data_IF_876543092106
#
_entry.id   IF_876543092106
#
_cell.length_a   1.000
_cell.length_b   1.000
_cell.length_c   1.000
_cell.angle_alpha   90.00
_cell.angle_beta   90.00
_cell.angle_gamma   90.00
#
_symmetry.space_group_name_H-M   'P 1'
#
loop_
_entity.id
_entity.type
_entity.pdbx_description
1 polymer ?
#
# COMPACT_ATOMS: atom_id res chain seq x y z
N UNK A 1 14.98 -16.09 -8.69
CA UNK A 1 14.16 -16.28 -7.79
C UNK A 1 12.60 -16.04 -8.68
N UNK A 2 11.50 -16.33 -7.59
CA UNK A 2 10.41 -16.70 -9.33
C UNK A 2 9.91 -14.29 -8.75
N UNK A 3 9.66 -14.39 -9.73
CA UNK A 3 9.10 -13.42 -9.76
C UNK A 3 7.64 -13.06 -8.76
N UNK A 4 7.66 -11.93 -7.95
CA UNK A 4 6.08 -12.01 -7.34
C UNK A 4 5.33 -11.59 -8.24
N UNK A 5 4.06 -12.26 -7.53
CA UNK A 5 2.97 -11.83 -8.47
C UNK A 5 1.47 -10.74 -7.46
N UNK A 6 0.84 -10.14 -8.65
CA UNK A 6 -0.05 -9.11 -7.84
C UNK A 6 -1.34 -9.42 -8.15
N UNK A 7 -2.10 -9.13 -7.37
CA UNK A 7 -3.75 -10.11 -6.98
C UNK A 7 -4.51 -10.12 -8.51
N UNK A 8 -3.85 -10.30 -9.42
CA UNK A 8 -4.48 -10.28 -10.94
C UNK A 8 -3.77 -11.88 -11.45
N UNK A 9 -2.96 -11.81 -10.54
CA UNK A 9 -1.92 -13.23 -10.76
C UNK A 9 -0.77 -13.17 -11.71
N UNK A 10 -0.46 -11.67 -12.23
CA UNK A 10 0.30 -11.64 -12.72
C UNK A 10 1.60 -10.52 -12.73
N UNK A 11 2.99 -10.37 -12.88
CA UNK A 11 4.39 -9.98 -12.51
C UNK A 11 3.89 -8.57 -12.02
N UNK A 12 4.49 -8.45 -10.73
CA UNK A 12 3.79 -7.33 -9.34
C UNK A 12 4.73 -6.17 -10.28
N UNK A 13 3.98 -5.07 -10.50
CA UNK A 13 4.27 -3.93 -11.36
C UNK A 13 5.09 -2.91 -10.46
N UNK A 14 5.66 -1.89 -10.17
CA UNK A 14 6.41 -1.09 -9.46
C UNK A 14 5.23 -0.05 -8.72
N UNK A 15 4.95 0.37 -7.81
CA UNK A 15 4.20 1.17 -6.86
C UNK A 15 4.90 2.33 -6.99
N UNK A 16 6.00 3.38 -6.57
CA UNK A 16 6.66 4.42 -6.37
C UNK A 16 8.05 4.58 -6.41
N UNK A 17 8.23 5.05 -6.97
CA UNK A 17 10.30 5.35 -7.21
C UNK A 17 10.02 6.84 -6.41
N UNK A 18 9.84 7.71 -6.46
CA UNK A 18 9.53 9.06 -5.91
C UNK A 18 8.43 9.49 -5.25
N UNK A 19 8.05 8.79 -4.36
CA UNK A 19 8.72 8.28 -3.56
C UNK A 19 8.64 7.27 -3.19
N UNK A 20 10.52 7.16 -3.09
CA UNK A 20 10.42 5.42 -3.22
C UNK A 20 9.95 4.42 -2.30
N UNK A 21 8.92 3.72 -2.53
CA UNK A 21 8.22 2.70 -1.24
C UNK A 21 8.82 1.48 -1.27
N UNK A 22 8.01 0.56 -0.92
CA UNK A 22 8.09 -0.61 -0.45
C UNK A 22 9.01 -1.38 0.89
N UNK A 23 8.49 -2.23 1.39
CA UNK A 23 9.20 -2.53 2.88
C UNK A 23 11.24 -2.66 2.50
N UNK A 24 11.33 -3.44 1.47
CA UNK A 24 12.37 -3.46 1.16
C UNK A 24 13.47 -2.28 0.48
N UNK A 25 12.49 -1.00 0.15
CA UNK A 25 13.14 -0.18 -0.59
C UNK A 25 13.44 0.04 -2.02
N UNK A 26 12.67 -0.53 -2.59
CA UNK A 26 12.77 -1.39 -4.13
C UNK A 26 11.73 -0.85 -4.99
N UNK A 27 10.78 -0.02 -4.03
CA UNK A 27 9.92 0.96 -5.25
C UNK A 27 8.38 -0.31 -5.33
N UNK A 28 8.61 -1.77 -5.24
CA UNK A 28 7.58 -3.06 -5.17
C UNK A 28 7.00 -3.01 -3.65
N UNK A 29 5.75 -3.60 -3.56
CA UNK A 29 4.98 -4.06 -2.50
C UNK A 29 5.89 -5.41 -2.08
N UNK A 30 6.87 -6.12 -2.75
CA UNK A 30 7.24 -6.99 -2.32
C UNK A 30 7.17 -6.90 -0.74
N UNK A 31 7.44 -8.46 -0.18
CA UNK A 31 6.88 -8.70 1.28
C UNK A 31 7.86 -9.94 1.08
N UNK A 32 7.92 -10.62 2.90
CA UNK A 32 8.59 -11.16 3.23
C UNK A 32 8.79 -11.85 4.21
N UNK A 33 9.02 -13.05 5.13
CA UNK A 33 9.48 -13.01 6.92
C UNK A 33 9.98 -11.84 7.39
N UNK A 34 10.42 -11.10 6.84
CA UNK A 34 10.96 -10.01 7.63
C UNK A 34 10.42 -8.59 7.41
N UNK A 35 9.09 -8.76 6.98
CA UNK A 35 8.04 -7.54 7.28
C UNK A 35 6.63 -8.41 7.58
N UNK A 36 6.15 -7.74 8.99
CA UNK A 36 5.13 -8.46 10.20
C UNK A 36 4.49 -7.79 9.73
N UNK A 37 4.54 -6.41 9.07
CA UNK A 37 3.70 -5.30 8.18
C UNK A 37 2.97 -5.62 7.04
N UNK A 38 3.10 -6.71 6.30
CA UNK A 38 2.72 -7.35 5.01
C UNK A 38 2.74 -5.83 4.12
N UNK A 39 3.31 -5.12 4.11
CA UNK A 39 3.54 -4.07 2.75
C UNK A 39 3.19 -3.89 1.83
N UNK A 40 1.77 -4.62 1.62
CA UNK A 40 1.51 -5.23 0.04
C UNK A 40 0.55 -4.79 -0.61
N UNK A 41 -0.23 -3.57 -0.31
CA UNK A 41 -1.26 -2.65 -0.89
C UNK A 41 -0.39 -1.82 -1.09
N UNK A 42 -0.76 -1.47 -2.77
CA UNK A 42 -0.49 -0.53 -3.53
C UNK A 42 -1.50 0.75 -3.14
N UNK A 43 -1.36 1.51 -2.65
CA UNK A 43 -2.31 2.56 -2.66
C UNK A 43 -1.97 3.97 -3.08
N UNK A 44 -2.95 5.02 -3.65
CA UNK A 44 -2.40 6.02 -3.78
C UNK A 44 -3.48 6.87 -2.50
N UNK A 45 -2.50 7.81 -2.00
CA UNK A 45 -2.69 8.46 -0.38
C UNK A 45 -3.84 9.17 -0.98
N UNK A 46 -5.26 9.36 0.31
CA UNK A 46 -5.89 10.47 0.28
C UNK A 46 -5.96 10.95 1.21
N UNK A 47 -6.51 12.58 1.31
CA UNK A 47 -6.24 13.73 2.68
C UNK A 47 -6.74 13.04 3.28
N UNK A 48 -8.31 12.03 3.48
CA UNK A 48 -8.97 11.46 4.90
C UNK A 48 -8.30 10.10 4.99
N UNK A 49 -7.94 9.23 4.51
CA UNK A 49 -6.78 8.17 4.96
C UNK A 49 -5.51 8.59 5.29
N UNK A 50 -5.10 9.57 5.24
CA UNK A 50 -4.00 9.98 6.07
C UNK A 50 -4.30 10.58 7.36
N UNK A 51 -5.37 11.49 7.56
CA UNK A 51 -5.73 11.42 8.76
C UNK A 51 -6.18 10.61 9.86
N UNK A 52 -6.89 9.88 8.85
CA UNK A 52 -7.93 8.52 9.65
C UNK A 52 -6.04 7.63 10.22
N UNK A 53 -5.63 7.29 9.63
CA UNK A 53 -4.23 6.83 9.70
C UNK A 53 -3.53 7.46 10.81
N UNK A 54 -3.08 8.26 10.79
CA UNK A 54 -2.56 9.74 11.89
C UNK A 54 -3.39 9.54 13.14
N UNK A 55 -4.59 9.29 13.21
CA UNK A 55 -5.59 9.43 14.26
C UNK A 55 -5.42 7.65 14.83
N UNK A 56 -5.31 6.82 14.35
CA UNK A 56 -4.82 5.35 14.55
C UNK A 56 -3.82 5.21 15.14
N UNK A 57 -2.68 6.32 14.96
CA UNK A 57 -1.14 5.92 15.61
C UNK A 57 -0.41 5.60 14.45
N UNK A 58 -0.58 5.98 12.98
CA UNK A 58 0.07 5.54 11.85
C UNK A 58 0.30 6.84 11.18
N UNK A 59 1.27 7.67 11.48
CA UNK A 59 1.15 9.20 10.98
C UNK A 59 2.22 9.58 9.84
N UNK A 60 1.28 8.74 9.08
CA UNK A 60 2.18 8.32 7.37
C UNK A 60 2.80 10.14 6.84
N UNK A 61 2.31 11.11 7.41
CA UNK A 61 2.49 12.83 7.18
C UNK A 61 3.71 13.27 7.53
N UNK A 62 4.49 12.62 8.53
CA UNK A 62 5.56 12.69 9.52
C UNK A 62 6.92 12.31 8.98
N UNK A 63 7.68 13.55 8.39
CA UNK A 63 8.86 13.13 7.95
C UNK A 63 9.96 12.42 8.97
N UNK A 64 10.51 11.32 8.77
CA UNK A 64 11.84 10.51 9.56
C UNK A 64 13.06 10.18 8.46
N UNK A 65 13.96 11.26 8.96
CA UNK A 65 14.79 11.91 7.88
C UNK A 65 16.13 10.97 8.11
N UNK A 66 15.86 9.93 9.63
CA UNK A 66 16.75 8.87 9.50
C UNK A 66 17.05 7.89 8.65
N UNK A 67 15.24 7.28 8.41
CA UNK A 67 15.37 6.65 7.36
C UNK A 67 15.19 6.89 5.77
N UNK A 68 15.15 8.44 5.29
CA UNK A 68 14.49 8.93 4.35
C UNK A 68 13.17 9.01 3.95
N UNK A 69 12.47 9.07 4.81
CA UNK A 69 11.09 9.10 4.82
C UNK A 69 10.56 10.45 4.83
N UNK A 70 10.12 10.83 3.56
CA UNK A 70 10.18 12.56 4.00
C UNK A 70 8.44 13.12 4.02
N UNK A 71 7.88 11.90 4.47
CA UNK A 71 6.51 12.07 4.76
C UNK A 71 5.14 11.89 3.56
N UNK A 72 4.29 11.81 3.22
CA UNK A 72 3.39 11.03 2.27
C UNK A 72 2.37 12.44 2.06
N UNK A 73 1.98 12.69 0.96
CA UNK A 73 0.76 13.82 0.68
C UNK A 73 -0.03 13.27 0.14
N UNK A 74 -1.46 13.93 -0.34
CA UNK A 74 -2.34 13.23 -1.16
C UNK A 74 -2.34 13.44 -2.70
N UNK A 75 -1.99 12.00 -3.28
CA UNK A 75 -1.53 11.71 -4.38
C UNK A 75 -0.21 10.85 -4.55
N UNK A 76 0.56 10.85 -3.54
CA UNK A 76 1.83 9.91 -3.37
C UNK A 76 1.07 8.19 -3.79
N UNK A 77 1.97 7.71 -4.26
CA UNK A 77 1.48 6.31 -4.37
C UNK A 77 2.70 5.35 -3.17
N UNK A 78 1.93 4.25 -1.82
CA UNK A 78 2.73 3.85 -1.68
C UNK A 78 2.27 2.38 -0.85
N UNK A 79 3.29 1.71 -0.58
CA UNK A 79 2.80 0.04 -0.23
C UNK A 79 2.30 0.35 0.92
N UNK A 80 0.92 0.39 1.76
CA UNK A 80 0.70 0.26 3.01
C UNK A 80 0.26 -1.78 3.43
N UNK A 81 0.42 -1.40 5.10
CA UNK A 81 0.18 -2.76 5.72
C UNK A 81 -1.19 -3.25 5.00
N UNK A 82 -1.37 -4.30 4.84
CA UNK A 82 -2.57 -5.16 4.80
C UNK A 82 -4.00 -4.58 5.78
N UNK A 83 -3.14 -5.06 6.84
CA UNK A 83 -4.37 -4.68 8.03
C UNK A 83 -4.65 -3.05 7.98
N UNK A 84 -3.99 -2.34 7.65
CA UNK A 84 -3.77 -1.10 7.63
C UNK A 84 -5.03 -0.31 6.63
N UNK A 85 -4.84 -1.01 5.55
CA UNK A 85 -5.75 -1.03 4.82
C UNK A 85 -7.29 -0.97 4.70
N UNK A 86 -7.25 -2.94 5.58
CA UNK A 86 -8.90 -3.10 6.03
C UNK A 86 -9.24 -2.00 7.05
N UNK A 87 -8.56 -1.73 7.60
CA UNK A 87 -8.83 -1.17 9.14
C UNK A 87 -9.33 0.73 8.30
N UNK A 88 -8.81 1.19 7.25
CA UNK A 88 -9.49 2.33 6.49
C UNK A 88 -10.78 1.88 6.12
N UNK A 89 -10.83 0.69 4.98
CA UNK A 89 -12.20 0.40 4.89
C UNK A 89 -13.13 -0.06 5.44
N UNK A 90 -12.79 -0.77 6.64
CA UNK A 90 -13.97 -0.85 7.75
C UNK A 90 -14.78 0.69 8.16
N UNK A 91 -13.28 1.53 8.15
CA UNK A 91 -13.60 2.81 8.29
C UNK A 91 -14.13 3.53 7.20
N UNK A 92 -14.51 3.55 6.10
CA UNK A 92 -15.34 4.00 4.86
C UNK A 92 -14.51 5.01 4.44
N UNK A 93 -12.93 5.16 4.16
CA UNK A 93 -12.19 5.77 4.16
C UNK A 93 -11.05 5.04 3.55
N UNK A 94 -10.87 4.32 2.93
CA UNK A 94 -9.48 3.28 2.03
C UNK A 94 -9.01 4.47 1.06
N UNK A 95 -7.89 4.14 0.73
CA UNK A 95 -7.58 5.09 -0.38
C UNK A 95 -7.22 3.96 -1.33
N UNK A 96 -7.37 4.68 -2.74
CA UNK A 96 -7.72 4.13 -4.15
C UNK A 96 -6.63 3.14 -4.31
N UNK A 97 -6.94 1.69 -4.55
CA UNK A 97 -5.51 1.29 -4.96
C UNK A 97 -5.43 0.75 -6.54
N UNK A 98 -4.13 0.70 -6.03
CA UNK A 98 -3.41 -0.04 -7.92
C UNK A 98 -2.97 -1.75 -8.07
N UNK A 99 -4.17 -2.47 -8.24
CA UNK A 99 -4.19 -3.89 -8.51
C UNK A 99 -2.71 -4.01 -9.27
N UNK A 100 -2.56 -3.44 -10.47
CA UNK A 100 -1.09 -4.40 -11.14
C UNK A 100 0.10 -4.19 -9.78
N UNK A 101 0.19 -3.18 -9.29
CA UNK A 101 1.33 -3.15 -7.93
C UNK A 101 1.50 -3.41 -6.47
N UNK A 102 -0.27 -4.22 -6.34
CA UNK A 102 -0.84 -4.94 -4.96
C UNK A 102 -0.16 -6.29 -5.00
N UNK A 103 0.52 -6.98 -4.49
CA UNK A 103 1.14 -8.27 -4.52
C UNK A 103 0.03 -9.11 -3.36
N UNK A 104 0.34 -10.16 -4.04
CA UNK A 104 -0.96 -11.39 -4.06
C UNK A 104 -0.96 -11.41 -2.61
N UNK A 105 -0.36 -11.69 -1.44
CA UNK A 105 -0.54 -11.70 -0.16
C UNK A 105 -1.22 -10.90 0.13
N UNK A 106 -1.79 -10.04 -0.24
CA UNK A 106 -3.01 -8.87 -0.04
C UNK A 106 -4.30 -9.81 0.26
N UNK A 107 -4.35 -10.71 -0.46
CA UNK A 107 -5.76 -11.43 -0.08
C UNK A 107 -6.00 -12.19 0.44
N UNK A 108 -4.60 -12.84 1.43
CA UNK A 108 -4.78 -13.11 2.96
C UNK A 108 -5.30 -12.33 3.79
N UNK A 109 -5.63 -11.05 3.69
CA UNK A 109 -6.12 -10.40 4.53
C UNK A 109 -7.02 -9.60 4.33
N UNK A 110 -7.16 -9.17 2.90
CA UNK A 110 -8.64 -8.21 1.95
C UNK A 110 -9.13 -8.52 0.69
N UNK A 111 -10.30 -8.61 0.68
CA UNK A 111 -10.90 -9.93 -0.47
C UNK A 111 -10.48 -9.17 -1.50
N UNK A 112 -10.61 -9.43 -2.38
CA UNK A 112 -10.59 -9.10 -4.36
C UNK A 112 -11.54 -7.96 -4.88
N UNK A 113 -12.23 -8.52 -4.31
CA UNK A 113 -13.60 -7.87 -4.54
C UNK A 113 -13.74 -6.40 -3.98
N UNK A 114 -13.47 -6.47 -3.18
CA UNK A 114 -12.88 -4.84 -1.94
C UNK A 114 -11.84 -3.95 -2.98
N UNK A 115 -10.76 -4.30 -2.91
CA UNK A 115 -9.74 -3.99 -3.93
C UNK A 115 -10.05 -3.81 -5.60
N UNK A 116 -10.81 -4.25 -5.73
CA UNK A 116 -11.59 -3.77 -7.51
C UNK A 116 -12.29 -2.77 -7.03
N UNK A 117 -13.14 -2.86 -6.30
CA UNK A 117 -14.05 -1.60 -5.81
C UNK A 117 -13.29 0.08 -5.66
N UNK A 118 -11.87 -0.11 -5.25
CA UNK A 118 -11.38 1.22 -4.76
C UNK A 118 -9.89 1.06 -6.05
N UNK A 119 -9.96 0.55 -7.02
CA UNK A 119 -8.88 0.03 -8.17
C UNK A 119 -9.12 1.39 -8.89
N UNK A 120 -7.69 2.21 -9.23
CA UNK A 120 -7.97 2.99 -10.36
C UNK A 120 -6.83 2.84 -11.32
N UNK A 121 -6.33 1.53 -11.68
CA UNK A 121 -5.84 0.94 -13.20
C UNK A 121 -6.57 -0.12 -13.17
N UNK A 122 -8.06 -0.64 -12.93
CA UNK A 122 -9.16 -1.29 -13.08
C UNK A 122 -9.87 -0.73 -14.00
N UNK A 123 -10.50 -0.52 -14.85
CA UNK A 123 -11.87 0.09 -15.66
C UNK A 123 -12.10 -1.01 -16.90
#
# INVERSE_FOLDING_TARGET
>A
MAQALNVLGEPLAPCGLDPMTGFYRDGCCNTGYDDPGIHVICARMTREFLEFSKRRGNDLTLPAPETGFRGLKPGDRWCLCAARWREALEAGVAPPVVLAATHEEALAVVALADLKRHAIDFT
#
